data_IF_541902100356
#
_entry.id   IF_541902100356
#
_cell.length_a   1.000
_cell.length_b   1.000
_cell.length_c   1.000
_cell.angle_alpha   90.00
_cell.angle_beta   90.00
_cell.angle_gamma   90.00
#
_symmetry.space_group_name_H-M   'P 1'
#
loop_
_entity.id
_entity.type
_entity.pdbx_description
1 polymer ?
#
# COMPACT_ATOMS: atom_id res chain seq x y z
N UNK A 1 0.84 33.59 29.66
CA UNK A 1 -0.24 32.92 29.94
C UNK A 1 -0.03 31.52 29.77
N UNK A 2 -0.94 30.63 30.12
CA UNK A 2 -0.56 29.34 30.47
C UNK A 2 -1.64 28.91 29.84
N UNK A 3 -1.36 28.12 28.37
CA UNK A 3 -2.53 26.79 27.67
C UNK A 3 -2.76 25.89 29.00
N UNK A 4 -4.14 25.73 29.38
CA UNK A 4 -4.89 24.48 30.02
C UNK A 4 -5.15 23.32 28.99
N UNK A 5 -4.29 22.21 29.63
CA UNK A 5 -4.26 21.04 28.92
C UNK A 5 -6.12 20.58 28.98
N UNK A 6 -7.15 19.73 28.08
CA UNK A 6 -8.23 19.51 28.61
C UNK A 6 -7.73 17.85 28.94
N UNK A 7 -7.80 17.46 29.62
CA UNK A 7 -7.66 15.86 30.31
C UNK A 7 -9.46 15.33 29.44
N UNK A 8 -9.50 13.96 28.57
CA UNK A 8 -10.80 13.58 28.43
C UNK A 8 -10.40 12.07 29.17
N UNK A 9 -11.38 12.04 30.02
CA UNK A 9 -11.16 10.68 31.11
C UNK A 9 -12.49 10.33 30.26
N UNK A 10 -12.21 8.99 30.09
CA UNK A 10 -13.08 7.79 29.46
C UNK A 10 -13.67 6.71 30.60
N UNK A 11 -14.46 6.35 31.22
CA UNK A 11 -15.54 5.71 32.26
C UNK A 11 -15.64 4.63 31.17
N UNK A 12 -14.67 3.71 31.90
CA UNK A 12 -14.80 2.18 31.54
C UNK A 12 -15.85 1.61 32.38
N UNK A 13 -16.96 1.32 32.02
CA UNK A 13 -18.39 1.07 32.85
C UNK A 13 -18.46 -0.78 32.48
N UNK A 14 -17.96 -1.49 33.07
CA UNK A 14 -17.42 -3.04 32.65
C UNK A 14 -18.86 -3.38 33.63
N UNK A 15 -20.15 -3.91 32.85
CA UNK A 15 -21.18 -4.57 33.14
C UNK A 15 -20.75 -5.98 33.15
N UNK A 16 -21.43 -6.89 34.04
CA UNK A 16 -20.52 -8.49 34.05
C UNK A 16 -22.19 -9.00 34.18
N UNK A 17 -22.84 -9.44 33.25
CA UNK A 17 -23.73 -10.55 33.07
C UNK A 17 -23.66 -11.24 32.23
N UNK A 18 -24.24 -12.25 32.20
CA UNK A 18 -24.24 -13.14 33.40
C UNK A 18 -25.21 -14.67 32.98
N UNK A 19 -24.51 -15.81 32.29
CA UNK A 19 -24.38 -17.32 31.68
C UNK A 19 -25.96 -17.83 32.55
N UNK A 20 -26.77 -17.68 32.18
CA UNK A 20 -27.62 -19.09 32.07
C UNK A 20 -28.25 -19.53 30.97
N UNK A 21 -27.75 -20.81 31.85
CA UNK A 21 -27.21 -22.44 30.87
C UNK A 21 -29.14 -22.63 31.22
N UNK A 22 -30.27 -22.80 29.75
CA UNK A 22 -31.55 -23.10 29.73
C UNK A 22 -31.21 -24.95 30.15
N UNK A 23 -32.42 -25.19 30.56
CA UNK A 23 -32.54 -26.93 30.69
C UNK A 23 -32.76 -27.69 29.27
N UNK A 24 -31.66 -28.65 29.47
CA UNK A 24 -31.81 -29.56 28.06
C UNK A 24 -33.22 -30.32 28.12
N UNK A 25 -34.18 -30.45 26.80
CA UNK A 25 -35.42 -30.66 26.82
C UNK A 25 -34.76 -32.61 26.12
N UNK A 26 -35.05 -33.30 27.13
CA UNK A 26 -34.74 -34.44 26.51
C UNK A 26 -35.63 -35.11 25.23
N UNK A 27 -35.04 -35.30 23.98
CA UNK A 27 -35.89 -35.78 22.32
C UNK A 27 -36.31 -37.35 22.37
N UNK A 28 -37.51 -37.68 23.17
CA UNK A 28 -37.68 -38.91 22.68
C UNK A 28 -38.07 -39.54 21.27
N UNK A 29 -36.90 -40.11 20.63
CA UNK A 29 -36.82 -40.84 19.41
C UNK A 29 -37.63 -42.15 19.65
N UNK A 30 -38.83 -41.94 19.32
CA UNK A 30 -39.13 -43.38 18.93
C UNK A 30 -38.64 -44.02 17.78
N UNK A 31 -38.35 -45.23 17.89
CA UNK A 31 -37.62 -46.36 16.82
C UNK A 31 -38.83 -47.03 16.48
N UNK A 32 -39.48 -47.29 15.50
CA UNK A 32 -40.05 -48.22 15.05
C UNK A 32 -39.32 -49.14 14.22
N UNK A 33 -39.65 -51.17 14.63
CA UNK A 33 -38.80 -51.67 14.42
C UNK A 33 -38.71 -52.18 12.89
N UNK A 34 -37.62 -52.89 12.55
CA UNK A 34 -37.56 -54.03 11.40
C UNK A 34 -37.20 -55.09 12.11
N UNK A 35 -37.77 -56.29 11.97
CA UNK A 35 -37.38 -57.31 12.65
C UNK A 35 -36.18 -58.44 11.46
N UNK A 36 -35.50 -59.06 12.32
CA UNK A 36 -34.77 -60.19 12.10
C UNK A 36 -34.28 -60.61 10.65
N UNK A 37 -33.25 -61.27 10.05
CA UNK A 37 -32.54 -62.03 10.92
C UNK A 37 -31.20 -62.25 9.73
N UNK A 38 -29.91 -62.78 9.57
CA UNK A 38 -29.54 -63.70 11.30
C UNK A 38 -28.29 -63.55 11.30
N UNK A 39 -27.11 -64.13 12.67
CA UNK A 39 -26.32 -65.52 12.45
C UNK A 39 -24.52 -65.07 11.67
N UNK A 40 -23.93 -64.94 12.14
CA UNK A 40 -23.30 -65.49 12.68
C UNK A 40 -21.86 -65.23 13.75
N UNK A 41 -20.90 -65.55 14.82
CA UNK A 41 -19.83 -65.47 15.62
C UNK A 41 -18.63 -65.07 14.87
N UNK A 42 -17.64 -64.10 15.53
CA UNK A 42 -16.73 -65.18 16.06
C UNK A 42 -15.23 -63.94 17.02
N UNK A 43 -15.06 -64.29 18.06
CA UNK A 43 -14.33 -63.68 19.02
C UNK A 43 -12.89 -63.32 18.61
N UNK A 44 -11.76 -62.18 19.35
CA UNK A 44 -10.95 -62.21 19.47
C UNK A 44 -10.56 -60.99 19.89
N UNK A 45 -10.14 -59.94 20.71
CA UNK A 45 -9.05 -59.67 21.48
C UNK A 45 -7.79 -58.80 20.91
N UNK A 46 -7.99 -57.98 21.95
CA UNK A 46 -6.63 -56.89 22.35
C UNK A 46 -5.86 -56.63 21.61
N UNK A 47 -4.91 -55.36 22.40
CA UNK A 47 -4.24 -53.89 21.63
C UNK A 47 -3.18 -54.63 21.11
N UNK A 48 -2.29 -54.04 20.89
CA UNK A 48 -0.99 -53.64 21.22
C UNK A 48 -0.70 -51.80 20.37
N UNK A 49 0.21 -51.21 21.43
CA UNK A 49 0.70 -49.72 20.35
C UNK A 49 1.71 -49.73 19.98
N UNK A 50 2.58 -48.94 19.00
CA UNK A 50 3.54 -48.74 18.78
C UNK A 50 3.96 -47.31 18.44
N UNK A 51 5.12 -46.60 18.98
CA UNK A 51 5.56 -45.71 18.80
C UNK A 51 6.71 -45.90 17.43
N UNK A 52 6.83 -45.06 16.64
CA UNK A 52 8.52 -45.19 15.61
C UNK A 52 8.54 -43.60 16.01
N UNK A 53 9.59 -43.38 16.53
CA UNK A 53 10.48 -42.56 16.79
C UNK A 53 11.26 -42.20 15.09
N UNK A 54 11.84 -41.11 14.65
CA UNK A 54 12.76 -40.68 13.34
C UNK A 54 12.95 -39.95 13.75
N UNK A 55 14.40 -39.87 14.63
CA UNK A 55 15.49 -38.89 14.63
C UNK A 55 16.43 -38.64 13.07
N UNK A 56 16.63 -37.19 13.29
CA UNK A 56 17.58 -36.64 12.43
C UNK A 56 18.66 -37.24 11.25
N UNK A 57 18.42 -36.32 10.61
CA UNK A 57 20.07 -35.78 9.72
C UNK A 57 20.09 -34.12 9.85
N UNK A 58 21.35 -33.43 10.47
CA UNK A 58 21.53 -32.21 9.74
C UNK A 58 22.24 -32.14 8.78
N UNK A 59 22.12 -30.70 8.11
CA UNK A 59 22.87 -30.80 6.76
C UNK A 59 23.34 -29.12 7.16
N UNK A 60 24.48 -29.09 7.44
CA UNK A 60 25.11 -28.12 7.85
C UNK A 60 26.48 -27.14 6.68
N UNK A 61 25.75 -26.57 6.18
CA UNK A 61 26.42 -25.87 4.70
C UNK A 61 27.56 -24.32 5.05
N UNK A 62 28.62 -24.19 5.84
CA UNK A 62 29.28 -23.15 5.71
C UNK A 62 30.67 -23.54 4.47
N UNK A 63 30.65 -22.88 3.49
CA UNK A 63 31.70 -22.49 2.84
C UNK A 63 31.95 -21.03 2.69
N UNK A 64 33.45 -20.83 3.08
CA UNK A 64 34.06 -19.50 3.14
C UNK A 64 34.48 -18.97 1.61
N UNK A 65 34.51 -17.67 1.34
CA UNK A 65 35.74 -17.22 0.83
C UNK A 65 35.83 -17.29 -0.50
N UNK A 66 35.65 -16.40 -1.57
CA UNK A 66 36.64 -15.81 -2.19
C UNK A 66 36.68 -14.04 -2.52
N UNK A 67 37.69 -13.61 -1.96
CA UNK A 67 37.46 -11.92 -2.84
C UNK A 67 37.73 -12.06 -3.78
N UNK A 68 37.20 -11.12 -4.99
CA UNK A 68 38.05 -10.26 -5.89
C UNK A 68 38.05 -9.00 -5.90
N UNK A 69 38.65 -8.03 -5.95
CA UNK A 69 38.80 -6.51 -5.85
C UNK A 69 38.76 -5.89 -7.38
N UNK A 70 37.83 -5.38 -7.95
CA UNK A 70 37.93 -4.60 -8.62
C UNK A 70 37.33 -3.32 -9.19
N UNK A 71 38.92 -2.43 -8.81
CA UNK A 71 38.79 -0.96 -8.99
C UNK A 71 38.28 -0.28 -10.43
N UNK A 72 37.38 0.38 -10.49
CA UNK A 72 37.69 1.04 -11.58
C UNK A 72 37.24 2.82 -10.82
N UNK A 73 38.36 3.13 -11.39
CA UNK A 73 39.16 4.63 -11.44
C UNK A 73 38.53 5.35 -12.72
N UNK A 74 38.51 6.65 -12.84
CA UNK A 74 38.62 8.23 -13.58
C UNK A 74 36.64 7.86 -14.56
N UNK A 75 36.73 9.17 -14.22
CA UNK A 75 36.83 10.42 -14.18
C UNK A 75 36.25 11.72 -13.86
N UNK A 76 36.86 12.17 -13.08
CA UNK A 76 35.95 14.29 -12.35
C UNK A 76 36.64 14.96 -13.95
N UNK A 77 35.47 15.23 -14.41
CA UNK A 77 35.72 16.37 -14.94
C UNK A 77 35.11 17.66 -14.44
N UNK A 78 36.22 18.54 -13.63
CA UNK A 78 35.66 19.46 -13.26
C UNK A 78 35.60 20.79 -14.09
N UNK A 79 34.60 21.97 -14.47
CA UNK A 79 34.74 22.61 -15.39
C UNK A 79 34.49 24.08 -14.15
N UNK A 80 35.21 24.54 -13.99
CA UNK A 80 34.83 25.89 -13.38
C UNK A 80 35.60 27.23 -13.92
N UNK A 81 34.32 27.81 -14.24
CA UNK A 81 34.31 28.57 -15.28
C UNK A 81 34.40 29.90 -14.72
N UNK A 82 34.64 31.00 -14.38
CA UNK A 82 34.66 32.63 -13.62
C UNK A 82 35.33 33.52 -14.32
N UNK A 83 34.64 34.35 -15.15
CA UNK A 83 34.83 35.35 -15.88
C UNK A 83 34.05 35.51 -16.87
N UNK A 84 33.68 37.34 -17.42
CA UNK A 84 34.09 38.23 -16.67
C UNK A 84 32.89 39.34 -16.68
N UNK A 85 32.57 40.20 -17.01
CA UNK A 85 31.74 41.81 -16.75
C UNK A 85 32.48 42.44 -17.83
N UNK A 86 31.97 43.24 -19.06
CA UNK A 86 32.25 44.13 -19.98
C UNK A 86 30.80 45.26 -19.86
N UNK A 87 30.61 46.03 -18.50
CA UNK A 87 30.25 47.10 -18.18
C UNK A 87 30.49 47.97 -19.50
N UNK A 88 29.62 48.71 -20.12
CA UNK A 88 30.31 50.05 -21.29
C UNK A 88 28.08 50.53 -20.92
N UNK A 89 28.79 52.19 -21.32
CA UNK A 89 27.65 52.78 -20.63
C UNK A 89 27.53 54.06 -21.81
N UNK A 90 26.94 54.07 -22.41
CA UNK A 90 25.98 55.74 -23.06
C UNK A 90 24.63 55.44 -24.50
N UNK A 91 23.90 56.07 -24.18
CA UNK A 91 23.15 57.23 -24.14
C UNK A 91 22.72 57.21 -26.19
N UNK A 92 21.25 57.17 -26.20
CA UNK A 92 20.49 57.52 -27.32
C UNK A 92 20.68 58.71 -28.26
N UNK A 93 20.39 57.76 -29.33
CA UNK A 93 19.89 58.98 -30.68
C UNK A 93 18.97 58.56 -31.31
N UNK A 94 17.76 58.99 -31.55
CA UNK A 94 16.39 59.29 -32.37
C UNK A 94 16.77 59.72 -33.41
N UNK A 95 16.55 58.84 -34.75
CA UNK A 95 16.08 59.43 -35.84
C UNK A 95 15.32 58.56 -36.70
N UNK A 96 14.36 58.92 -37.54
CA UNK A 96 13.31 58.52 -39.08
C UNK A 96 14.15 58.37 -39.60
N UNK A 97 13.99 57.67 -41.12
CA UNK A 97 13.60 57.39 -42.22
C UNK A 97 13.14 55.85 -42.52
N UNK A 98 11.82 56.84 -43.49
CA UNK A 98 11.36 55.45 -44.62
C UNK A 98 12.47 54.93 -45.60
N UNK A 99 12.55 53.58 -45.91
CA UNK A 99 13.08 53.39 -47.33
C UNK A 99 13.64 51.90 -47.04
N UNK A 100 12.61 51.11 -47.76
CA UNK A 100 12.74 49.89 -49.57
C UNK A 100 14.23 49.24 -49.15
N UNK A 101 13.57 47.65 -48.50
CA UNK A 101 13.78 46.23 -49.23
C UNK A 101 14.85 45.77 -49.09
N UNK A 102 14.79 44.47 -49.28
CA UNK A 102 15.65 42.95 -49.11
C UNK A 102 16.89 42.74 -48.09
N UNK A 103 16.62 42.31 -47.01
CA UNK A 103 17.06 40.92 -47.50
C UNK A 103 16.18 39.79 -46.12
N UNK A 104 15.98 38.43 -46.00
CA UNK A 104 15.55 37.66 -45.27
C UNK A 104 16.46 36.98 -44.50
N UNK A 105 17.14 37.74 -43.64
CA UNK A 105 17.45 36.75 -42.51
C UNK A 105 16.90 35.57 -41.86
N UNK A 106 16.76 34.13 -42.05
CA UNK A 106 16.31 33.08 -41.71
C UNK A 106 17.27 33.23 -40.30
N UNK A 107 16.13 33.84 -39.11
CA UNK A 107 16.76 33.70 -37.56
C UNK A 107 16.38 31.56 -37.24
N UNK A 108 17.41 31.26 -37.48
CA UNK A 108 17.29 29.92 -36.73
C UNK A 108 17.39 29.74 -35.31
N UNK A 109 15.75 30.16 -35.13
CA UNK A 109 15.38 29.34 -33.39
C UNK A 109 16.33 28.34 -33.21
N UNK A 110 16.61 28.56 -32.11
CA UNK A 110 17.92 27.53 -31.14
C UNK A 110 16.62 27.19 -30.22
N UNK A 111 16.49 25.71 -30.69
CA UNK A 111 15.38 24.69 -30.51
C UNK A 111 15.47 24.11 -28.99
N UNK A 112 15.38 24.55 -27.96
CA UNK A 112 16.13 24.61 -26.77
C UNK A 112 15.00 22.99 -26.62
N UNK A 113 15.84 21.74 -26.50
CA UNK A 113 14.93 20.60 -26.01
C UNK A 113 14.61 20.99 -25.23
N UNK A 114 13.57 21.04 -24.43
CA UNK A 114 13.08 20.45 -23.09
C UNK A 114 13.40 18.72 -23.22
N UNK A 115 14.13 18.43 -22.42
CA UNK A 115 14.53 17.29 -21.79
C UNK A 115 12.69 16.66 -21.31
N UNK A 116 12.63 15.44 -21.74
CA UNK A 116 11.66 14.87 -21.78
C UNK A 116 11.49 14.38 -20.74
N UNK A 117 10.54 15.05 -19.48
CA UNK A 117 10.00 14.53 -17.84
C UNK A 117 10.03 13.18 -18.18
N UNK A 118 10.82 12.18 -17.07
CA UNK A 118 11.16 11.02 -17.22
C UNK A 118 9.50 10.47 -16.77
N UNK A 119 8.86 10.40 -17.83
CA UNK A 119 7.18 9.72 -17.07
C UNK A 119 7.57 8.15 -16.49
N UNK A 120 8.24 8.42 -15.40
CA UNK A 120 8.38 6.83 -14.71
C UNK A 120 6.94 7.24 -13.29
N UNK A 121 5.87 6.15 -13.25
CA UNK A 121 4.91 6.22 -12.86
C UNK A 121 5.79 6.56 -11.00
N UNK A 122 5.19 6.91 -10.40
CA UNK A 122 5.51 7.19 -8.79
C UNK A 122 5.13 6.08 -8.02
N UNK A 123 4.33 4.98 -8.76
CA UNK A 123 4.21 3.69 -7.92
C UNK A 123 4.55 2.23 -9.36
N UNK A 124 4.03 1.17 -8.92
CA UNK A 124 3.88 0.18 -9.43
C UNK A 124 2.56 -0.87 -9.14
N UNK A 125 2.42 -2.11 -10.08
CA UNK A 125 1.45 -2.79 -9.57
C UNK A 125 0.18 -1.86 -8.90
N UNK A 126 -0.15 -1.18 -9.69
CA UNK A 126 -1.52 -0.01 -9.29
C UNK A 126 -3.05 -1.01 -9.82
N UNK A 127 -2.79 -1.67 -10.45
CA UNK A 127 -4.07 -2.65 -10.56
C UNK A 127 -3.89 -4.39 -10.28
N UNK A 128 -2.99 -4.54 -9.36
CA UNK A 128 -2.88 -5.78 -8.47
C UNK A 128 -2.23 -7.00 -10.00
N UNK A 129 -2.44 -6.44 -11.22
CA UNK A 129 -1.97 -7.55 -12.27
C UNK A 129 -0.92 -7.58 -12.56
N UNK A 130 0.25 -7.23 -12.14
CA UNK A 130 1.84 -8.02 -12.57
C UNK A 130 2.47 -9.20 -11.99
N UNK A 131 1.73 -9.56 -11.59
CA UNK A 131 1.72 -11.18 -10.72
C UNK A 131 -0.07 -11.76 -10.53
N UNK A 132 -0.15 -12.59 -10.62
CA UNK A 132 -1.55 -13.49 -9.68
C UNK A 132 -1.49 -14.05 -8.62
N UNK A 133 0.01 -14.38 -8.40
CA UNK A 133 0.43 -14.77 -6.28
C UNK A 133 0.63 -13.55 -5.40
N UNK A 134 1.02 -12.68 -6.01
CA UNK A 134 1.70 -11.81 -4.77
C UNK A 134 1.38 -10.28 -5.63
N UNK A 135 1.14 -9.44 -4.05
CA UNK A 135 0.73 -8.15 -4.19
C UNK A 135 2.10 -6.99 -4.44
N UNK A 136 3.26 -7.94 -4.52
CA UNK A 136 4.30 -7.06 -4.59
C UNK A 136 4.46 -6.04 -5.85
N UNK A 137 4.92 -4.57 -5.45
CA UNK A 137 5.75 -3.88 -4.52
C UNK A 137 4.88 -3.43 -3.27
N UNK A 138 3.79 -4.28 -3.23
CA UNK A 138 3.00 -3.47 -1.86
C UNK A 138 3.25 -4.60 -0.84
N UNK A 139 3.37 -3.49 0.56
CA UNK A 139 3.91 -4.43 1.93
C UNK A 139 2.93 -4.27 2.85
N UNK A 140 2.36 -5.21 3.71
CA UNK A 140 1.89 -4.67 4.92
C UNK A 140 2.69 -4.07 5.46
N UNK A 141 1.78 -3.21 6.24
CA UNK A 141 2.11 -2.04 7.05
C UNK A 141 2.48 -2.42 9.00
N UNK A 142 1.70 -2.72 9.49
CA UNK A 142 1.40 -3.73 10.58
C UNK A 142 2.12 -5.49 11.04
N UNK A 143 1.43 -5.92 9.54
CA UNK A 143 1.79 -7.27 9.22
C UNK A 143 0.66 -8.18 9.99
N UNK A 144 -0.38 -7.37 10.57
CA UNK A 144 -1.09 -7.74 11.21
C UNK A 144 -2.57 -9.03 10.59
N UNK A 145 -2.73 -8.22 9.58
CA UNK A 145 -2.91 -8.24 8.61
C UNK A 145 -2.66 -9.27 7.30
N UNK A 146 -3.32 -10.42 6.47
CA UNK A 146 -2.53 -11.08 5.21
C UNK A 146 -2.91 -10.08 4.04
N UNK A 147 -2.76 -10.47 3.60
CA UNK A 147 -3.19 -9.32 1.77
C UNK A 147 -2.88 -10.21 0.71
N UNK A 148 -3.84 -10.42 0.03
CA UNK A 148 -4.03 -11.23 -1.24
C UNK A 148 -4.61 -10.97 -2.59
N UNK A 149 -3.72 -11.69 -3.70
CA UNK A 149 -4.70 -11.48 -5.14
C UNK A 149 -5.78 -12.15 -5.04
N UNK A 150 -6.92 -10.96 -5.80
CA UNK A 150 -8.18 -11.76 -5.90
C UNK A 150 -8.66 -12.14 -7.40
N UNK A 151 -9.10 -12.70 -8.26
CA UNK A 151 -9.19 -12.63 -9.46
C UNK A 151 -10.72 -12.31 -10.23
N UNK A 152 -11.71 -13.25 -8.97
CA UNK A 152 -12.94 -12.69 -9.23
C UNK A 152 -13.98 -11.53 -8.48
N UNK A 153 -13.46 -11.49 -7.50
CA UNK A 153 -14.09 -9.34 -7.22
C UNK A 153 -12.59 -8.43 -7.85
N UNK A 154 -12.80 -7.54 -9.13
CA UNK A 154 -11.92 -6.52 -9.10
C UNK A 154 -13.15 -5.97 -10.07
N UNK A 155 -12.38 -4.30 -10.35
CA UNK A 155 -12.60 -3.18 -10.35
C UNK A 155 -11.92 -2.80 -12.49
N UNK A 156 -10.96 -3.04 -12.68
CA UNK A 156 -10.70 -3.21 -14.20
C UNK A 156 -9.62 -4.44 -13.92
N UNK A 157 -9.09 -4.57 -15.20
CA UNK A 157 -8.13 -5.88 -15.11
C UNK A 157 -8.41 -6.94 -15.18
N UNK A 158 -7.14 -7.83 -14.71
CA UNK A 158 -7.47 -9.13 -14.15
C UNK A 158 -7.99 -9.71 -12.89
N UNK A 159 -6.61 -8.90 -11.81
CA UNK A 159 -7.02 -9.07 -10.32
C UNK A 159 -7.45 -7.70 -9.58
N UNK A 160 -7.31 -7.93 -7.95
CA UNK A 160 -7.35 -6.57 -7.19
C UNK A 160 -6.80 -7.51 -5.77
N UNK A 161 -6.64 -6.82 -5.23
CA UNK A 161 -5.68 -6.62 -3.79
C UNK A 161 -6.78 -6.86 -2.52
N UNK A 162 -7.30 -8.31 -2.27
CA UNK A 162 -8.30 -8.47 -1.03
C UNK A 162 -7.40 -8.41 0.28
N UNK A 163 -7.79 -7.74 1.18
CA UNK A 163 -7.64 -7.68 2.95
C UNK A 163 -8.95 -8.05 3.62
N UNK A 164 -8.47 -8.83 4.38
CA UNK A 164 -9.36 -9.80 5.02
C UNK A 164 -8.80 -10.42 6.33
N UNK A 165 -9.72 -10.65 7.34
CA UNK A 165 -10.05 -11.05 8.93
C UNK A 165 -9.86 -12.13 8.76
N UNK A 166 -10.65 -12.84 7.89
CA UNK A 166 -10.24 -14.61 7.44
C UNK A 166 -9.10 -15.13 7.13
N UNK A 167 -8.19 -13.95 6.99
CA UNK A 167 -7.11 -14.48 6.96
C UNK A 167 -6.21 -14.19 7.96
N UNK A 168 -6.70 -13.92 9.15
CA UNK A 168 -6.22 -14.60 9.98
C UNK A 168 -5.94 -13.25 11.55
N UNK A 169 -5.95 -11.91 10.64
CA UNK A 169 -6.14 -10.74 11.25
C UNK A 169 -7.41 -10.13 12.54
N UNK A 170 -6.33 -8.98 13.17
CA UNK A 170 -7.99 -8.78 14.29
C UNK A 170 -8.22 -7.29 13.77
N UNK A 171 -9.52 -6.79 13.18
CA UNK A 171 -10.06 -6.01 12.55
C UNK A 171 -10.12 -4.58 13.84
N UNK A 172 -9.38 -3.95 13.31
CA UNK A 172 -9.46 -2.67 13.75
C UNK A 172 -9.04 -1.72 12.90
N UNK A 173 -7.89 -1.58 12.26
CA UNK A 173 -7.58 -0.96 10.94
C UNK A 173 -5.58 -1.61 10.57
N UNK A 174 -5.38 -2.07 9.64
CA UNK A 174 -3.89 -1.54 8.92
C UNK A 174 -4.36 -1.19 7.83
N UNK A 175 -2.85 -1.30 6.78
CA UNK A 175 -3.09 -0.36 6.06
C UNK A 175 -1.76 -1.44 5.13
N UNK A 176 -1.83 -1.10 3.46
CA UNK A 176 -1.16 -1.82 2.57
C UNK A 176 0.11 -0.40 2.02
N UNK A 177 1.34 -0.14 2.01
CA UNK A 177 1.88 0.54 1.35
C UNK A 177 2.70 0.17 0.33
N UNK A 178 3.25 1.25 -0.17
CA UNK A 178 3.91 1.18 -1.45
C UNK A 178 5.25 2.24 -1.48
N UNK A 179 6.60 1.91 -1.59
CA UNK A 179 7.58 2.78 -1.63
C UNK A 179 7.45 4.20 -2.54
N UNK A 180 7.47 5.30 -2.69
CA UNK A 180 7.66 5.76 -3.78
C UNK A 180 8.89 6.24 -4.70
N UNK A 181 8.25 6.11 -6.45
CA UNK A 181 9.11 5.75 -7.33
C UNK A 181 8.90 7.20 -7.77
N UNK A 182 10.40 7.32 -8.41
CA UNK A 182 10.84 8.90 -9.54
C UNK A 182 10.81 9.97 -8.60
N UNK A 183 11.57 11.29 -8.82
CA UNK A 183 11.48 12.39 -7.89
C UNK A 183 10.43 13.30 -7.51
N UNK A 184 9.98 13.10 -6.04
CA UNK A 184 9.15 14.05 -5.57
C UNK A 184 9.66 15.43 -5.44
N UNK A 185 8.94 16.68 -5.50
CA UNK A 185 9.17 17.84 -5.45
C UNK A 185 8.57 18.23 -4.78
N UNK A 186 9.57 19.11 -3.94
CA UNK A 186 9.03 19.87 -2.54
C UNK A 186 7.67 21.42 -3.16
N UNK A 187 6.67 21.43 -2.51
CA UNK A 187 5.25 22.44 -2.98
C UNK A 187 4.40 21.59 -3.64
N UNK A 188 5.48 20.91 -4.80
CA UNK A 188 3.98 20.13 -5.42
C UNK A 188 3.46 19.27 -5.23
N UNK A 189 1.74 20.02 -5.87
CA UNK A 189 0.66 19.29 -4.73
C UNK A 189 0.24 17.63 -5.94
N UNK A 190 0.62 16.63 -5.39
CA UNK A 190 0.01 15.21 -6.31
C UNK A 190 -1.09 14.88 -5.55
N UNK A 191 -1.80 14.34 -6.92
CA UNK A 191 -3.04 13.28 -5.95
C UNK A 191 -3.02 11.88 -6.05
N UNK A 192 -3.44 11.37 -5.04
CA UNK A 192 -3.66 10.17 -4.62
C UNK A 192 -4.73 9.35 -4.87
N UNK A 193 -5.22 8.36 -4.79
CA UNK A 193 -6.64 7.71 -5.60
C UNK A 193 -6.55 5.79 -5.53
N UNK A 194 -7.68 5.27 -5.26
CA UNK A 194 -7.97 3.93 -4.95
C UNK A 194 -9.81 3.54 -5.52
N UNK A 195 -9.23 2.58 -6.56
CA UNK A 195 -11.19 2.00 -5.97
C UNK A 195 -11.06 1.10 -4.89
N UNK A 196 -12.21 1.17 -3.97
CA UNK A 196 -11.90 -0.17 -3.02
C UNK A 196 -13.27 -0.16 -2.68
N UNK A 197 -13.94 -1.68 -2.72
CA UNK A 197 -15.02 -2.55 -2.24
C UNK A 197 -14.94 -3.01 -1.25
N UNK A 198 -15.43 -2.27 -0.08
CA UNK A 198 -15.08 -3.16 1.45
C UNK A 198 -16.77 -3.67 1.74
N UNK A 199 -16.93 -4.43 2.24
CA UNK A 199 -18.31 -4.79 3.20
C UNK A 199 -18.96 -4.16 4.51
N UNK A 200 -19.95 -4.13 4.62
CA UNK A 200 -20.41 -3.20 5.53
C UNK A 200 -19.58 -3.49 7.35
N UNK A 201 -18.84 -4.36 7.28
CA UNK A 201 -18.00 -4.50 8.77
C UNK A 201 -16.83 -3.58 8.39
N UNK A 202 -15.71 -3.42 7.15
CA UNK A 202 -15.33 -2.25 7.04
C UNK A 202 -15.50 -0.83 6.57
N UNK A 203 -16.53 -0.15 7.31
CA UNK A 203 -17.19 1.57 7.05
C UNK A 203 -16.19 2.67 6.62
N UNK A 204 -14.51 1.72 7.05
CA UNK A 204 -13.97 3.54 6.35
C UNK A 204 -12.52 3.13 5.48
N UNK A 205 -11.76 3.71 4.69
CA UNK A 205 -11.10 3.59 4.06
C UNK A 205 -10.22 5.00 4.17
N UNK A 206 -8.66 4.94 4.53
CA UNK A 206 -8.04 5.94 4.42
C UNK A 206 -6.98 6.37 3.18
N UNK A 207 -6.57 7.12 2.82
CA UNK A 207 -5.40 7.67 1.99
C UNK A 207 -3.96 8.33 2.85
N UNK A 208 -3.07 8.13 2.61
CA UNK A 208 -1.98 8.57 3.47
C UNK A 208 -0.71 8.86 2.62
N UNK A 209 0.03 9.88 2.14
CA UNK A 209 1.61 10.56 2.11
C UNK A 209 2.02 10.02 3.07
N UNK A 210 3.24 9.02 3.73
CA UNK A 210 4.06 9.34 4.81
C UNK A 210 5.24 9.02 4.11
N UNK A 211 6.27 9.55 5.47
CA UNK A 211 7.84 10.33 4.84
C UNK A 211 8.12 9.68 6.76
N UNK A 212 10.24 9.48 6.33
CA UNK A 212 10.69 8.61 7.41
C UNK A 212 9.88 7.53 7.66
N UNK A 213 9.50 6.78 6.57
CA UNK A 213 8.52 5.27 6.46
C UNK A 213 7.02 5.47 7.21
N UNK A 214 7.05 6.10 8.45
CA UNK A 214 6.30 5.89 9.90
C UNK A 214 5.55 7.23 9.60
N UNK A 215 6.10 8.39 9.39
CA UNK A 215 5.16 9.75 10.02
C UNK A 215 4.41 10.28 9.10
N UNK A 216 3.55 10.96 8.84
CA UNK A 216 2.37 11.44 8.70
C UNK A 216 1.58 12.79 8.95
N UNK A 217 1.32 13.48 8.44
CA UNK A 217 0.15 14.44 8.49
C UNK A 217 -0.82 14.44 7.84
N UNK A 218 -2.17 14.74 8.39
CA UNK A 218 -3.59 14.92 8.05
C UNK A 218 -4.05 14.13 6.69
N UNK A 219 -4.05 12.35 7.18
CA UNK A 219 -4.53 11.22 6.85
C UNK A 219 -5.67 11.56 6.44
N UNK A 220 -6.28 10.95 5.49
CA UNK A 220 -7.74 11.28 4.54
C UNK A 220 -8.47 10.42 4.63
N UNK A 221 -9.71 10.27 5.37
CA UNK A 221 -10.60 9.39 5.66
C UNK A 221 -12.16 9.29 4.85
N UNK A 222 -12.63 8.40 4.35
CA UNK A 222 -13.87 8.00 3.54
C UNK A 222 -14.77 7.13 4.07
N UNK A 223 -15.97 7.74 4.48
CA UNK A 223 -16.96 6.89 4.65
C UNK A 223 -17.47 6.01 3.86
N UNK A 224 -17.48 4.52 3.80
CA UNK A 224 -17.68 4.01 2.62
C UNK A 224 -19.37 3.05 3.20
N UNK A 225 -19.85 3.43 4.30
CA UNK A 225 -20.71 2.50 5.18
C UNK A 225 -22.25 2.75 3.99
N UNK A 226 -22.20 3.56 3.34
CA UNK A 226 -23.25 3.94 2.34
C UNK A 226 -23.10 3.06 1.03
N UNK A 227 -21.99 2.29 0.64
CA UNK A 227 -21.31 1.82 -0.28
C UNK A 227 -20.83 0.84 -0.55
N UNK A 228 -21.59 -0.16 0.79
CA UNK A 228 -21.14 -1.70 1.18
C UNK A 228 -20.97 -2.48 -0.07
N UNK A 229 -19.94 -3.06 -0.52
CA UNK A 229 -20.18 -4.08 -1.42
C UNK A 229 -20.40 -2.99 -2.93
N UNK A 230 -19.91 -2.03 -2.92
CA UNK A 230 -19.78 -1.46 -4.60
C UNK A 230 -18.23 -0.48 -4.38
N UNK A 231 -17.61 -0.95 -5.50
CA UNK A 231 -16.61 -0.14 -6.02
C UNK A 231 -16.69 1.38 -6.10
N UNK A 232 -15.79 1.88 -4.97
CA UNK A 232 -16.08 3.65 -4.62
C UNK A 232 -14.48 4.19 -5.44
N UNK A 233 -14.75 5.09 -5.72
CA UNK A 233 -13.47 5.82 -6.45
C UNK A 233 -13.57 6.49 -4.93
N UNK A 234 -12.03 6.43 -4.27
CA UNK A 234 -11.41 7.88 -3.24
C UNK A 234 -10.02 8.38 -3.75
N UNK A 235 -10.22 9.62 -3.53
CA UNK A 235 -8.66 10.62 -3.52
C UNK A 235 -8.39 11.66 -2.50
N UNK A 236 -7.31 11.86 -2.55
CA UNK A 236 -7.35 13.20 -1.78
C UNK A 236 -5.87 13.78 -2.50
N UNK A 237 -4.86 14.75 -1.75
CA UNK A 237 -4.12 15.19 -2.37
C UNK A 237 -3.07 15.29 -1.37
N UNK A 238 -1.37 15.38 -2.09
CA UNK A 238 -0.34 15.47 -1.08
C UNK A 238 0.22 16.72 -1.79
N UNK A 239 1.09 16.98 -0.40
CA UNK A 239 2.41 17.95 -0.99
C UNK A 239 3.36 17.63 0.42
N UNK A 240 4.83 17.38 0.18
CA UNK A 240 5.51 17.21 0.73
C UNK A 240 6.55 18.67 0.40
N UNK A 241 7.44 19.10 1.84
CA UNK A 241 8.48 19.72 1.98
C UNK A 241 9.44 19.20 1.84
N UNK A 242 10.26 20.22 1.92
CA UNK A 242 11.87 19.47 1.22
C UNK A 242 12.65 18.71 2.26
N UNK A 243 12.26 19.19 3.54
CA UNK A 243 12.63 18.26 4.94
C UNK A 243 12.04 17.08 5.33
N UNK A 244 10.93 16.79 4.68
CA UNK A 244 9.75 15.35 4.31
C UNK A 244 10.99 14.47 3.22
N UNK A 245 11.15 15.20 2.17
CA UNK A 245 11.26 14.31 0.75
C UNK A 245 13.08 14.17 1.29
N UNK A 246 14.33 14.87 2.33
CA UNK A 246 15.14 15.00 2.59
C UNK A 246 15.39 13.82 3.31
N UNK A 247 13.83 13.21 4.41
CA UNK A 247 13.91 12.43 5.62
C UNK A 247 13.85 11.11 5.06
N UNK A 248 13.60 10.41 3.77
CA UNK A 248 13.48 9.80 2.90
C UNK A 248 12.41 8.87 3.18
N UNK A 249 12.49 7.91 2.94
CA UNK A 249 11.18 6.66 3.27
C UNK A 249 9.83 7.03 2.93
N UNK A 250 9.59 7.79 1.73
CA UNK A 250 8.30 8.23 1.10
C UNK A 250 7.54 7.21 0.43
N UNK A 251 6.25 6.43 1.83
CA UNK A 251 5.04 5.75 0.60
C UNK A 251 3.90 6.48 0.15
N UNK A 252 3.43 5.96 -0.47
CA UNK A 252 1.52 5.93 -0.63
C UNK A 252 1.23 4.47 0.08
N UNK A 253 0.39 5.06 1.31
CA UNK A 253 -0.93 4.02 2.35
C UNK A 253 -1.87 3.83 1.96
N UNK A 254 -2.67 2.89 2.10
CA UNK A 254 -3.95 2.51 1.74
C UNK A 254 -4.61 2.15 2.63
N UNK A 255 -5.27 2.16 3.76
CA UNK A 255 -5.92 1.80 5.09
C UNK A 255 -7.17 1.71 5.03
N UNK A 256 -7.58 0.51 5.61
CA UNK A 256 -8.68 -0.01 5.88
C UNK A 256 -9.41 -0.02 7.48
N UNK A 257 -10.41 0.66 7.67
CA UNK A 257 -10.85 0.42 9.48
C UNK A 257 -12.20 -0.70 9.06
N UNK A 258 -12.02 -0.99 10.11
CA UNK A 258 -13.10 -2.13 10.33
C UNK A 258 -13.58 -2.70 11.51
N UNK A 259 -14.50 -2.63 12.05
CA UNK A 259 -15.82 -2.85 12.89
C UNK A 259 -16.01 -4.10 13.52
N UNK A 260 -15.49 -4.89 12.68
CA UNK A 260 -15.73 -6.44 13.41
C UNK A 260 -15.58 -7.48 12.33
N UNK A 261 -15.84 -8.93 12.61
CA UNK A 261 -15.86 -9.98 11.82
C UNK A 261 -16.83 -10.50 11.24
N UNK A 262 -17.09 -10.82 9.71
CA UNK A 262 -15.65 -10.76 8.97
C UNK A 262 -15.46 -9.81 7.75
N UNK A 263 -15.38 -8.41 8.53
CA UNK A 263 -14.94 -7.34 7.38
C UNK A 263 -13.54 -7.96 6.48
N UNK A 264 -14.14 -7.40 5.17
CA UNK A 264 -13.00 -7.66 4.04
C UNK A 264 -12.76 -6.21 2.93
N UNK A 265 -11.94 -5.73 2.41
CA UNK A 265 -12.31 -5.03 1.41
C UNK A 265 -11.51 -5.66 0.20
N UNK A 266 -11.65 -5.18 -1.12
CA UNK A 266 -10.97 -4.92 -2.06
C UNK A 266 -10.26 -3.77 -2.71
N UNK A 267 -8.80 -3.52 -3.23
CA UNK A 267 -8.32 -2.67 -3.35
C UNK A 267 -8.02 -2.70 -4.82
N UNK A 268 -7.93 -1.92 -5.73
CA UNK A 268 -7.96 -1.96 -7.33
C UNK A 268 -7.79 -0.39 -7.70
N UNK A 269 -6.85 -0.29 -8.51
CA UNK A 269 -6.98 0.73 -9.69
C UNK A 269 -6.07 2.08 -8.68
N UNK A 270 -4.99 1.70 -8.16
CA UNK A 270 -4.63 2.75 -7.48
C UNK A 270 -3.77 3.95 -8.47
N UNK A 271 -3.81 5.16 -7.96
CA UNK A 271 -2.58 6.05 -8.36
C UNK A 271 -2.32 6.87 -7.65
N UNK A 272 -0.92 7.42 -7.81
CA UNK A 272 0.32 8.77 -7.85
C UNK A 272 0.58 9.58 -8.65
N UNK A 273 -0.28 10.93 -8.64
CA UNK A 273 0.14 11.76 -10.19
C UNK A 273 0.33 12.99 -9.61
N UNK A 274 0.78 14.03 -10.54
CA UNK A 274 1.59 15.46 -10.46
C UNK A 274 0.36 16.25 -11.11
#
# INVERSE_FOLDING_TARGET
>A
MIPQTYAAAFITACLVAGSQAGPCKPSSRITEGFATSDVSSTLGSTSASSFVETTTVAASSTYFSNEESSVIVTESISSTETSVDPKETSTTAMSTTEGTTTEAATATATTTTSEASSTVPFISNAGFDDDDSSVAPWELYYGEYDVSIASDVKHDGRNSALMAATLGGKLLGDYIKQPLRGSITAGVTYTISAWVNANYFCPGATLICSYQNNAWTDPTTFDLTAKAGQWTYISSTCTYTQEQIDSGGLYFMIGLTCIGFPGQAYIDTADFSA
#
